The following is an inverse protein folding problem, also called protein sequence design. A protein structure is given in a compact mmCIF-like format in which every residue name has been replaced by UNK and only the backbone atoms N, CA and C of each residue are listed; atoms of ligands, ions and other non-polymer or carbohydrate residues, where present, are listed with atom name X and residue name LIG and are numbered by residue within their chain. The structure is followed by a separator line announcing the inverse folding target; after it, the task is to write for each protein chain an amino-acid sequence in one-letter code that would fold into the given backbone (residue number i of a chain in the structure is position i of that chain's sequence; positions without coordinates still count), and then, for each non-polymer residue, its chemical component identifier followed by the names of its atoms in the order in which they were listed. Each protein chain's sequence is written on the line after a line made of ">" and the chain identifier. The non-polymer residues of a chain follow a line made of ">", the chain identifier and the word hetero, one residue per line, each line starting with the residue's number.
data_IF_202364841395
#
_entry.id   IF_202364841395
#
_cell.length_a   1.000
_cell.length_b   1.000
_cell.length_c   1.000
_cell.angle_alpha   90.00
_cell.angle_beta   90.00
_cell.angle_gamma   90.00
#
_symmetry.space_group_name_H-M   'P 1'
#
loop_
_entity.id
_entity.type
_entity.pdbx_description
1 polymer ?
#
# COMPACT_ATOMS: atom_id res chain seq x y z
N UNK A 1 13.26 -44.73 -32.60
CA UNK A 1 12.70 -44.43 -31.66
C UNK A 1 13.16 -43.63 -30.44
N UNK A 2 13.15 -42.16 -30.67
CA UNK A 2 13.85 -41.32 -29.75
C UNK A 2 12.99 -40.88 -28.40
N UNK A 3 13.18 -41.74 -27.32
CA UNK A 3 12.85 -41.79 -26.35
C UNK A 3 13.19 -40.42 -25.48
N UNK A 4 12.12 -39.51 -25.32
CA UNK A 4 11.94 -38.61 -24.75
C UNK A 4 11.84 -38.90 -22.77
N UNK A 5 13.05 -38.68 -22.11
CA UNK A 5 13.03 -38.85 -20.68
C UNK A 5 12.99 -37.73 -20.19
N UNK A 6 11.66 -37.74 -19.62
CA UNK A 6 11.35 -36.69 -18.60
C UNK A 6 12.07 -35.96 -18.19
N UNK A 7 11.55 -34.76 -17.55
CA UNK A 7 12.26 -33.73 -16.69
C UNK A 7 12.28 -34.10 -15.21
N UNK A 8 13.26 -34.44 -14.36
CA UNK A 8 13.34 -34.56 -13.35
C UNK A 8 12.01 -33.77 -12.33
N UNK A 9 11.20 -33.92 -11.24
CA UNK A 9 10.50 -33.09 -10.26
C UNK A 9 11.13 -32.34 -9.33
N UNK A 10 12.08 -31.29 -9.78
CA UNK A 10 12.68 -30.53 -8.80
C UNK A 10 11.23 -30.40 -7.82
N UNK A 11 11.75 -31.15 -6.45
CA UNK A 11 10.51 -31.04 -5.15
C UNK A 11 10.55 -29.04 -5.00
N UNK A 12 9.19 -28.56 -5.19
CA UNK A 12 9.27 -27.05 -5.17
C UNK A 12 9.39 -26.74 -3.96
N UNK A 13 10.21 -26.51 -3.56
CA UNK A 13 10.45 -25.44 -1.84
C UNK A 13 8.95 -24.95 -1.51
N UNK A 14 8.33 -25.40 -0.32
CA UNK A 14 7.29 -24.45 0.25
C UNK A 14 7.06 -23.51 0.28
N UNK A 15 6.77 -22.58 -0.58
CA UNK A 15 6.26 -21.24 -0.93
C UNK A 15 6.58 -20.88 0.92
N UNK A 16 7.22 -20.13 1.22
CA UNK A 16 7.21 -19.40 2.37
C UNK A 16 5.83 -18.86 3.13
N UNK A 17 4.80 -19.11 3.74
CA UNK A 17 3.49 -18.94 4.11
C UNK A 17 4.09 -17.24 4.23
N UNK A 18 3.00 -16.60 3.61
CA UNK A 18 3.34 -15.37 3.15
C UNK A 18 2.78 -14.92 5.00
N UNK A 19 3.79 -14.30 5.97
CA UNK A 19 3.56 -13.54 7.55
C UNK A 19 2.89 -12.31 6.83
N UNK A 20 1.23 -12.63 7.52
CA UNK A 20 0.48 -11.69 7.78
C UNK A 20 1.15 -10.24 8.08
N UNK A 21 1.58 -9.43 7.25
CA UNK A 21 2.62 -7.88 8.04
C UNK A 21 1.22 -7.39 8.39
N UNK A 22 1.76 -7.53 10.23
CA UNK A 22 1.09 -6.10 10.65
C UNK A 22 1.26 -4.98 10.26
N UNK A 23 0.13 -4.18 9.87
CA UNK A 23 0.21 -2.82 9.46
C UNK A 23 0.38 -2.15 10.57
N UNK A 24 1.53 -1.68 10.70
CA UNK A 24 1.96 -0.49 11.80
C UNK A 24 1.62 0.86 11.00
N UNK A 25 1.22 1.59 12.05
CA UNK A 25 1.51 3.50 11.44
C UNK A 25 0.35 3.84 10.07
N UNK A 26 -0.92 3.34 10.64
CA UNK A 26 -2.02 3.41 9.54
C UNK A 26 -2.41 5.12 9.60
N UNK A 27 -2.59 5.50 8.51
CA UNK A 27 -2.86 7.14 8.52
C UNK A 27 -4.07 7.26 7.88
N UNK A 28 -5.22 7.98 8.77
CA UNK A 28 -6.53 7.65 7.55
C UNK A 28 -6.90 8.96 7.38
N UNK A 29 -7.34 9.27 6.07
CA UNK A 29 -7.66 10.31 5.69
C UNK A 29 -9.04 10.05 5.34
N UNK A 30 -10.28 10.52 5.48
CA UNK A 30 -11.19 10.81 5.54
C UNK A 30 -11.96 12.36 4.66
N UNK A 31 -13.30 12.17 3.65
CA UNK A 31 -13.53 13.10 2.83
C UNK A 31 -14.93 13.26 3.03
N UNK A 32 -15.46 14.36 3.66
CA UNK A 32 -16.66 14.68 3.85
C UNK A 32 -17.48 15.77 3.47
N UNK A 33 -18.45 15.59 2.52
CA UNK A 33 -18.48 16.83 1.34
C UNK A 33 -17.62 17.15 0.46
N UNK A 34 -16.75 17.98 0.83
CA UNK A 34 -15.56 19.05 0.16
C UNK A 34 -14.43 18.98 0.83
N UNK A 35 -14.06 18.45 2.43
CA UNK A 35 -13.69 18.62 3.41
C UNK A 35 -12.63 17.26 3.38
N UNK A 36 -11.69 17.33 3.39
CA UNK A 36 -10.37 16.41 4.14
C UNK A 36 -9.98 16.28 5.32
N UNK A 37 -10.55 15.40 6.27
CA UNK A 37 -9.85 15.31 7.28
C UNK A 37 -9.02 14.10 7.29
N UNK A 38 -7.34 14.87 8.31
CA UNK A 38 -6.44 13.68 8.54
C UNK A 38 -5.63 14.25 10.12
N UNK A 39 -4.91 13.70 10.54
CA UNK A 39 -3.80 14.21 11.60
C UNK A 39 -2.94 15.21 11.24
N UNK A 40 -2.69 16.58 11.88
CA UNK A 40 -1.65 17.69 11.10
C UNK A 40 -0.08 16.89 11.06
N UNK A 41 0.03 15.80 11.51
CA UNK A 41 1.14 15.42 12.24
C UNK A 41 1.77 13.84 11.32
N UNK A 42 2.50 13.31 10.81
CA UNK A 42 2.65 11.53 10.82
C UNK A 42 4.04 11.54 11.36
N UNK A 43 3.73 10.00 11.20
CA UNK A 43 5.06 9.05 12.33
C UNK A 43 5.94 8.65 11.18
N UNK A 44 7.35 9.34 11.62
CA UNK A 44 8.42 8.93 9.98
C UNK A 44 8.67 7.35 10.04
N UNK A 45 9.17 7.50 8.97
CA UNK A 45 8.82 5.95 8.27
C UNK A 45 7.78 5.44 7.45
N UNK A 46 7.49 4.35 7.37
CA UNK A 46 6.66 3.58 6.86
C UNK A 46 5.71 3.65 7.01
N UNK A 47 4.57 4.24 6.52
CA UNK A 47 3.09 4.52 6.29
C UNK A 47 2.08 4.32 5.49
N UNK A 48 1.06 3.77 5.95
CA UNK A 48 -0.13 2.83 4.97
C UNK A 48 -1.15 4.12 4.90
N UNK A 49 -1.55 4.66 4.10
CA UNK A 49 -2.25 5.49 3.77
C UNK A 49 -3.86 4.75 3.81
N UNK A 50 -5.25 5.19 4.29
CA UNK A 50 -6.20 4.55 4.09
C UNK A 50 -6.94 5.89 3.78
N UNK A 51 -7.46 5.90 3.03
CA UNK A 51 -8.18 7.00 1.86
C UNK A 51 -10.17 5.79 2.28
N UNK A 52 -10.78 7.14 3.00
CA UNK A 52 -12.35 6.96 2.72
C UNK A 52 -12.84 8.05 2.76
N UNK A 53 -13.35 8.14 1.44
CA UNK A 53 -14.36 8.99 0.53
C UNK A 53 -16.02 8.68 1.10
N UNK A 54 -16.52 9.63 2.26
CA UNK A 54 -18.05 9.63 2.43
C UNK A 54 -18.51 10.88 1.71
N UNK A 55 -18.48 11.19 0.76
CA UNK A 55 -19.16 12.23 0.05
C UNK A 55 -19.40 11.27 -1.85
N UNK A 56 -20.50 11.74 -2.05
CA UNK A 56 -21.21 11.10 -3.41
C UNK A 56 -20.08 11.74 -4.36
N UNK A 57 -19.01 12.43 -4.39
CA UNK A 57 -18.27 13.22 -5.69
C UNK A 57 -17.14 12.57 -5.55
N UNK A 58 -16.14 12.23 -6.62
CA UNK A 58 -14.89 11.45 -6.43
C UNK A 58 -13.93 12.81 -6.10
N UNK A 59 -13.20 12.08 -4.94
CA UNK A 59 -11.93 13.04 -4.76
C UNK A 59 -10.87 12.32 -4.86
N UNK A 60 -9.70 12.88 -5.07
CA UNK A 60 -8.32 12.38 -4.90
C UNK A 60 -7.31 12.74 -4.13
N UNK A 61 -6.50 12.67 -3.21
CA UNK A 61 -5.36 13.51 -2.53
C UNK A 61 -3.67 12.81 -3.30
N UNK A 62 -2.68 14.16 -3.23
CA UNK A 62 -1.66 13.63 -3.60
C UNK A 62 -0.62 13.93 -2.99
N UNK A 63 0.06 12.98 -2.91
CA UNK A 63 1.34 13.62 -2.01
C UNK A 63 2.76 14.08 -2.85
N UNK A 64 2.99 15.33 -3.07
CA UNK A 64 3.87 15.88 -3.12
C UNK A 64 4.84 16.07 -2.26
N UNK A 65 6.11 16.14 -3.07
CA UNK A 65 7.99 16.80 -2.55
C UNK A 65 7.41 18.46 -2.77
N UNK A 66 7.80 18.92 -1.83
CA UNK A 66 7.90 20.82 -2.15
C UNK A 66 8.82 21.04 -2.30
N UNK A 67 9.27 22.16 -3.31
CA UNK A 67 10.60 22.65 -3.68
C UNK A 67 11.19 22.94 -2.64
N UNK A 68 12.83 22.83 -2.43
CA UNK A 68 13.67 23.56 -1.83
C UNK A 68 13.26 24.29 -1.70
N UNK A 69 13.37 25.02 0.07
CA UNK A 69 13.22 26.71 0.83
C UNK A 69 11.48 26.90 0.53
N UNK A 70 10.51 25.74 -0.18
CA UNK A 70 9.09 26.76 0.15
C UNK A 70 9.05 25.62 1.14
N UNK A 71 7.51 26.10 2.29
CA UNK A 71 6.96 25.61 3.29
C UNK A 71 5.69 26.44 3.12
#
# INVERSE_FOLDING_TARGET
>A
TLSFSSCRTEQKKPEKESEVVKIENVVEILTTNMEFQMPDTISSGWNTFRYINQSPQSHFFTIEKYPEGKT
#
